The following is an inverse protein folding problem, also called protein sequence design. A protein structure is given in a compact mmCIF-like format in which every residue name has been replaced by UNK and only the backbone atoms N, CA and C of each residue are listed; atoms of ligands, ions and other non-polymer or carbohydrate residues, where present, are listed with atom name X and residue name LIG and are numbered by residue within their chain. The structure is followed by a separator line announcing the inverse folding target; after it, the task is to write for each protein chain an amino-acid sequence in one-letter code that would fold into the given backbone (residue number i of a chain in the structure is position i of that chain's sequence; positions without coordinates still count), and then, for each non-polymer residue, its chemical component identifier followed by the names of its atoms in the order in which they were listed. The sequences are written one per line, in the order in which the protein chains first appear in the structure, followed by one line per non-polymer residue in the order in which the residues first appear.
data_IF_045671248791
#
_entry.id   IF_045671248791
#
_cell.length_a   1.000
_cell.length_b   1.000
_cell.length_c   1.000
_cell.angle_alpha   90.00
_cell.angle_beta   90.00
_cell.angle_gamma   90.00
#
_symmetry.space_group_name_H-M   'P 1'
#
loop_
_entity.id
_entity.type
_entity.pdbx_description
1 polymer ?
#
# COMPACT_ATOMS: atom_id res chain seq x y z
N UNK A 1 -7.40 -11.28 28.22
CA UNK A 1 -8.98 -10.39 28.31
C UNK A 1 -9.23 -10.40 26.70
N UNK A 2 -10.04 -11.19 25.54
CA UNK A 2 -10.07 -11.15 24.22
C UNK A 2 -11.35 -10.39 23.86
N UNK A 3 -11.38 -9.89 22.81
CA UNK A 3 -12.93 -9.26 22.02
C UNK A 3 -12.29 -8.68 20.79
N UNK A 4 -12.41 -9.82 20.19
CA UNK A 4 -11.88 -9.54 18.19
C UNK A 4 -13.26 -9.22 17.74
N UNK A 5 -13.78 -8.40 17.25
CA UNK A 5 -15.58 -8.70 16.59
C UNK A 5 -15.09 -8.57 14.83
N UNK A 6 -15.24 -10.43 14.25
CA UNK A 6 -15.56 -10.11 12.78
C UNK A 6 -16.55 -9.64 12.14
N UNK A 7 -17.04 -8.65 11.49
CA UNK A 7 -18.10 -8.41 10.85
C UNK A 7 -18.36 -9.32 9.32
N UNK A 8 -19.18 -10.21 9.14
CA UNK A 8 -19.72 -10.94 8.03
C UNK A 8 -20.41 -10.12 7.09
N UNK A 9 -19.63 -9.69 6.10
CA UNK A 9 -20.72 -9.54 4.91
C UNK A 9 -21.46 -10.08 4.05
N UNK A 10 -23.06 -10.25 4.34
CA UNK A 10 -23.33 -11.03 3.33
C UNK A 10 -23.56 -10.04 2.30
N UNK A 11 -23.79 -10.49 1.11
CA UNK A 11 -24.31 -10.11 -0.42
C UNK A 11 -25.82 -9.90 -0.32
N UNK A 12 -26.39 -9.23 -0.33
CA UNK A 12 -27.98 -9.50 -0.56
C UNK A 12 -28.27 -9.31 -2.13
N UNK A 13 -28.29 -10.96 -2.42
CA UNK A 13 -28.79 -10.78 -4.02
C UNK A 13 -30.49 -10.33 -3.80
N UNK A 14 -30.58 -9.54 -4.90
CA UNK A 14 -32.12 -9.21 -5.05
C UNK A 14 -32.71 -10.28 -6.67
N UNK A 15 -33.89 -11.12 -6.32
CA UNK A 15 -33.94 -11.95 -6.94
C UNK A 15 -35.33 -11.29 -8.02
N UNK A 16 -35.23 -11.96 -8.62
CA UNK A 16 -35.97 -11.36 -10.39
C UNK A 16 -37.49 -12.44 -10.16
N UNK A 17 -38.80 -11.77 -10.52
CA UNK A 17 -39.38 -12.48 -11.11
C UNK A 17 -40.83 -11.60 -11.69
N UNK A 18 -41.42 -12.12 -12.70
CA UNK A 18 -42.31 -11.59 -14.04
C UNK A 18 -43.52 -11.46 -14.08
N UNK A 19 -43.75 -10.38 -14.95
CA UNK A 19 -45.01 -10.25 -15.88
C UNK A 19 -45.51 -9.08 -15.90
N UNK A 20 -45.66 -8.66 -17.16
CA UNK A 20 -46.81 -8.15 -17.95
C UNK A 20 -46.44 -8.38 -19.27
N UNK A 21 -46.56 -9.04 -20.15
CA UNK A 21 -47.08 -9.76 -21.56
C UNK A 21 -48.28 -8.52 -21.99
N UNK A 22 -48.47 -7.68 -22.10
CA UNK A 22 -49.71 -7.38 -22.97
C UNK A 22 -49.02 -6.46 -24.48
N UNK A 23 -49.60 -7.12 -25.67
CA UNK A 23 -50.52 -6.73 -27.12
C UNK A 23 -49.92 -5.79 -28.01
N UNK A 24 -48.91 -6.99 -28.94
CA UNK A 24 -48.74 -6.62 -30.30
C UNK A 24 -49.76 -5.33 -31.08
N UNK A 25 -48.96 -4.48 -31.24
CA UNK A 25 -49.70 -3.86 -32.14
C UNK A 25 -48.75 -3.10 -33.36
N UNK A 26 -49.44 -3.25 -34.41
CA UNK A 26 -48.72 -3.36 -35.64
C UNK A 26 -48.21 -1.78 -36.82
N UNK A 27 -46.77 -1.74 -36.30
CA UNK A 27 -46.75 -0.89 -37.37
C UNK A 27 -46.77 0.81 -37.34
N UNK A 28 -45.93 1.97 -37.53
CA UNK A 28 -44.89 2.10 -38.35
C UNK A 28 -43.17 2.16 -38.11
N UNK A 29 -42.52 1.64 -38.55
CA UNK A 29 -40.96 2.00 -38.48
C UNK A 29 -40.63 3.65 -37.92
N UNK A 30 -40.44 3.74 -36.97
CA UNK A 30 -39.45 5.38 -36.46
C UNK A 30 -38.32 5.82 -37.09
N UNK A 31 -37.90 5.87 -38.24
CA UNK A 31 -36.73 6.36 -38.97
C UNK A 31 -35.72 6.84 -38.09
N UNK A 32 -34.73 5.94 -37.95
CA UNK A 32 -33.14 7.29 -37.36
C UNK A 32 -33.21 7.45 -38.41
N UNK A 33 -33.29 9.21 -38.74
CA UNK A 33 -33.11 10.01 -40.26
C UNK A 33 -32.20 10.99 -38.82
N UNK A 34 -30.87 9.80 -38.26
CA UNK A 34 -30.02 11.16 -37.86
C UNK A 34 -29.02 11.04 -38.94
N UNK A 35 -29.08 12.25 -39.67
CA UNK A 35 -28.62 13.12 -40.89
C UNK A 35 -27.71 14.08 -40.36
N UNK A 36 -26.90 13.70 -39.19
CA UNK A 36 -25.82 14.14 -38.48
C UNK A 36 -24.55 14.43 -40.13
N UNK A 37 -24.71 15.62 -40.56
CA UNK A 37 -23.84 15.50 -42.09
C UNK A 37 -22.40 14.61 -41.96
N UNK A 38 -22.39 13.88 -42.91
CA UNK A 38 -20.92 13.24 -42.80
C UNK A 38 -19.62 14.08 -42.07
N UNK A 39 -19.56 15.34 -43.09
CA UNK A 39 -18.82 16.29 -42.79
C UNK A 39 -18.22 16.86 -41.20
N UNK A 40 -19.62 16.39 -40.34
CA UNK A 40 -19.61 16.90 -38.84
C UNK A 40 -18.62 15.48 -38.18
N UNK A 41 -19.33 14.07 -38.07
CA UNK A 41 -18.90 12.85 -38.18
C UNK A 41 -17.38 13.08 -38.06
N UNK A 42 -17.03 13.02 -39.63
CA UNK A 42 -16.02 13.16 -39.47
C UNK A 42 -14.42 14.25 -38.98
N UNK A 43 -15.34 15.10 -38.86
CA UNK A 43 -14.86 16.59 -38.49
C UNK A 43 -14.27 16.23 -36.91
N UNK A 44 -15.38 15.47 -35.96
CA UNK A 44 -15.51 14.83 -34.33
C UNK A 44 -14.41 13.90 -34.20
N UNK A 45 -14.40 12.66 -35.69
CA UNK A 45 -13.21 11.55 -35.09
C UNK A 45 -11.97 12.20 -35.55
N UNK A 46 -12.00 13.04 -36.49
CA UNK A 46 -10.51 13.67 -36.53
C UNK A 46 -9.95 14.12 -35.30
N UNK A 47 -10.95 15.55 -34.53
CA UNK A 47 -10.69 15.97 -33.36
C UNK A 47 -10.46 14.87 -32.18
N UNK A 48 -11.09 14.31 -32.25
CA UNK A 48 -10.91 12.96 -30.74
C UNK A 48 -9.88 12.59 -31.23
N UNK A 49 -9.46 11.93 -32.52
CA UNK A 49 -8.54 11.44 -32.50
C UNK A 49 -7.43 12.36 -32.26
N UNK A 50 -6.72 13.53 -32.71
CA UNK A 50 -5.86 14.58 -32.54
C UNK A 50 -5.65 15.01 -30.96
N UNK A 51 -6.62 14.68 -30.43
CA UNK A 51 -6.81 14.86 -28.91
C UNK A 51 -6.62 13.66 -27.99
N UNK A 52 -6.66 12.76 -28.32
CA UNK A 52 -5.84 11.28 -27.99
C UNK A 52 -4.31 11.28 -28.42
N UNK A 53 -4.18 11.69 -29.38
CA UNK A 53 -2.31 11.96 -29.82
C UNK A 53 -1.82 12.76 -28.66
N UNK A 54 -2.57 14.61 -28.77
CA UNK A 54 -1.55 14.99 -27.39
C UNK A 54 -2.16 14.17 -26.21
N UNK A 55 -2.78 13.87 -25.91
CA UNK A 55 -2.79 13.60 -24.36
C UNK A 55 -1.73 12.16 -23.89
N UNK A 56 -1.79 11.49 -25.12
CA UNK A 56 -0.69 10.40 -25.30
C UNK A 56 0.64 10.91 -25.07
N UNK A 57 0.80 11.98 -26.03
CA UNK A 57 2.39 12.82 -26.51
C UNK A 57 2.98 13.54 -24.90
N UNK A 58 1.57 14.02 -24.41
CA UNK A 58 1.95 14.42 -22.62
C UNK A 58 1.71 13.74 -22.11
N UNK A 59 1.43 12.26 -22.08
CA UNK A 59 1.98 11.19 -20.91
C UNK A 59 3.37 10.84 -21.08
N UNK A 60 3.49 10.60 -22.28
CA UNK A 60 4.82 9.63 -22.76
C UNK A 60 6.30 11.28 -22.63
N UNK A 61 5.52 12.23 -22.38
CA UNK A 61 6.68 13.43 -22.69
C UNK A 61 6.88 13.69 -21.18
N UNK A 62 6.26 13.54 -20.32
CA UNK A 62 5.71 13.39 -18.58
C UNK A 62 6.97 12.15 -18.36
N UNK A 63 6.78 10.87 -18.58
CA UNK A 63 7.72 9.89 -18.51
C UNK A 63 8.90 10.18 -18.85
N UNK A 64 9.35 10.37 -19.85
CA UNK A 64 10.37 10.97 -20.69
C UNK A 64 11.10 11.84 -19.67
N UNK A 65 10.40 13.31 -19.46
CA UNK A 65 10.91 13.85 -18.55
C UNK A 65 10.78 13.88 -16.75
N UNK A 66 10.59 12.68 -16.64
CA UNK A 66 10.95 12.06 -15.23
C UNK A 66 11.85 11.07 -15.05
N UNK A 67 12.20 10.77 -16.03
CA UNK A 67 13.12 9.65 -16.78
C UNK A 67 14.56 10.69 -17.02
N UNK A 68 14.19 11.91 -17.46
CA UNK A 68 15.60 12.91 -17.93
C UNK A 68 15.97 14.14 -16.95
N UNK A 69 14.90 14.97 -16.55
CA UNK A 69 15.25 15.32 -15.28
C UNK A 69 15.32 14.65 -13.71
N UNK A 70 16.27 13.88 -13.90
CA UNK A 70 16.49 13.41 -12.02
C UNK A 70 16.26 14.85 -11.15
N UNK A 71 14.83 14.80 -10.68
CA UNK A 71 14.32 14.97 -10.00
C UNK A 71 14.70 13.78 -9.02
N UNK A 72 16.01 13.90 -8.31
CA UNK A 72 16.58 12.93 -7.16
C UNK A 72 15.11 12.64 -6.49
N UNK A 73 13.78 12.32 -6.42
CA UNK A 73 13.47 11.41 -5.42
C UNK A 73 14.10 10.33 -5.43
N UNK A 74 15.03 10.48 -4.27
CA UNK A 74 16.21 9.21 -3.97
C UNK A 74 15.40 8.28 -3.28
N UNK A 75 16.07 7.22 -4.67
CA UNK A 75 15.47 5.99 -3.80
C UNK A 75 16.03 5.36 -2.80
N UNK A 76 16.58 6.80 -2.03
CA UNK A 76 16.50 6.55 -0.51
C UNK A 76 15.74 6.78 0.42
N UNK A 77 15.04 7.96 0.14
CA UNK A 77 13.73 8.69 0.14
C UNK A 77 12.49 8.10 0.32
N UNK A 78 12.18 6.90 -1.53
CA UNK A 78 11.16 5.92 -1.03
C UNK A 78 11.61 4.46 -0.28
N UNK A 79 12.53 3.83 -0.56
CA UNK A 79 13.24 3.04 1.22
C UNK A 79 12.97 3.55 2.28
N UNK A 80 13.52 5.20 2.71
CA UNK A 80 12.83 5.63 3.37
C UNK A 80 11.21 5.89 4.14
N UNK A 81 10.39 5.43 3.30
CA UNK A 81 9.06 4.78 3.70
C UNK A 81 8.66 3.39 3.53
N UNK A 82 9.97 2.69 2.80
CA UNK A 82 9.56 1.27 3.09
C UNK A 82 10.87 0.98 4.38
N UNK A 83 10.86 1.77 5.24
CA UNK A 83 11.50 1.19 6.55
C UNK A 83 11.17 0.19 7.15
N UNK A 84 11.20 -0.89 6.91
CA UNK A 84 11.24 -2.06 7.60
C UNK A 84 11.74 -2.59 8.91
N UNK A 85 11.99 -1.35 9.61
CA UNK A 85 12.56 -1.15 10.75
C UNK A 85 10.78 -1.28 11.69
N UNK A 86 11.20 -2.64 12.76
CA UNK A 86 10.42 -3.11 13.07
C UNK A 86 11.11 -3.40 14.65
N UNK A 87 9.85 -2.52 15.30
CA UNK A 87 9.75 -3.05 16.44
C UNK A 87 10.65 -4.52 17.51
N UNK A 88 11.13 -4.61 17.99
CA UNK A 88 12.02 -5.95 18.63
C UNK A 88 11.49 -5.65 20.54
N UNK A 89 11.71 -6.85 20.97
CA UNK A 89 11.37 -6.76 22.73
C UNK A 89 13.14 -6.20 23.36
N UNK A 90 13.37 -5.27 22.80
CA UNK A 90 15.19 -4.84 22.76
C UNK A 90 15.02 -3.03 23.97
N UNK A 91 14.78 -3.25 25.02
CA UNK A 91 14.72 -1.80 25.88
C UNK A 91 15.88 -1.39 26.54
N UNK A 92 16.41 -0.10 26.96
CA UNK A 92 17.76 0.63 27.63
C UNK A 92 16.93 0.27 28.94
N UNK A 93 17.70 -0.24 30.20
CA UNK A 93 17.43 -0.11 31.53
C UNK A 93 17.64 1.04 32.30
N UNK A 94 16.50 2.40 32.51
CA UNK A 94 17.42 3.79 33.21
C UNK A 94 18.37 3.45 34.11
N UNK A 95 18.58 2.81 35.05
CA UNK A 95 19.43 2.86 36.05
C UNK A 95 20.31 2.96 35.63
N UNK A 96 21.36 1.79 34.78
CA UNK A 96 22.61 1.36 33.95
C UNK A 96 22.89 1.94 32.74
N UNK A 97 21.86 2.46 31.87
CA UNK A 97 22.09 2.12 30.60
C UNK A 97 22.83 0.96 29.52
N UNK A 98 21.96 -0.41 30.42
CA UNK A 98 22.43 -1.48 29.87
C UNK A 98 21.27 -1.78 29.11
N UNK A 99 21.01 -2.86 27.66
CA UNK A 99 20.32 -3.28 26.68
C UNK A 99 20.11 -4.35 27.40
N UNK A 100 18.50 -4.44 27.78
CA UNK A 100 18.16 -5.97 28.01
C UNK A 100 16.33 -6.35 27.07
N UNK A 101 16.85 -7.82 26.93
CA UNK A 101 15.51 -7.85 26.51
C UNK A 101 14.20 -8.72 27.63
N UNK A 102 13.26 -8.06 26.58
CA UNK A 102 11.64 -8.48 27.40
C UNK A 102 11.86 -9.62 28.44
N UNK A 103 12.53 -10.44 28.35
CA UNK A 103 12.49 -11.81 29.19
C UNK A 103 14.09 -11.64 30.08
N UNK A 104 14.28 -10.32 30.74
CA UNK A 104 15.47 -10.19 31.61
C UNK A 104 16.78 -10.48 30.75
N UNK A 105 16.84 -11.22 30.42
CA UNK A 105 18.55 -11.31 29.37
C UNK A 105 18.93 -10.19 28.80
N UNK A 106 20.25 -10.20 28.73
CA UNK A 106 21.25 -8.63 28.97
C UNK A 106 21.56 -9.32 27.27
N UNK A 107 21.81 -7.95 26.30
CA UNK A 107 22.13 -8.50 25.17
C UNK A 107 23.85 -8.97 24.57
N UNK A 108 23.64 -9.76 23.98
CA UNK A 108 25.32 -10.32 24.42
C UNK A 108 25.99 -9.53 22.91
N UNK A 109 27.05 -8.87 22.50
CA UNK A 109 27.68 -8.45 21.56
C UNK A 109 27.52 -9.24 20.20
N UNK A 110 27.25 -10.68 20.69
CA UNK A 110 27.63 -11.94 18.93
C UNK A 110 26.12 -11.69 18.31
N UNK A 111 25.09 -11.52 18.98
CA UNK A 111 23.50 -11.48 18.39
C UNK A 111 23.24 -10.35 17.85
N UNK A 112 23.41 -9.52 17.61
CA UNK A 112 23.27 -8.02 17.03
C UNK A 112 24.20 -7.19 16.93
N UNK A 113 24.39 -6.14 16.40
CA UNK A 113 24.89 -4.36 16.11
C UNK A 113 24.36 -3.77 16.42
N UNK A 114 24.09 -2.91 17.62
CA UNK A 114 23.50 -2.05 18.64
C UNK A 114 23.87 -0.87 17.64
N UNK A 115 23.56 -0.10 17.06
CA UNK A 115 23.98 0.99 16.54
C UNK A 115 23.03 2.20 16.70
N UNK A 116 23.44 3.50 17.54
CA UNK A 116 23.26 4.39 18.46
C UNK A 116 22.64 5.74 17.16
N UNK A 117 21.34 5.87 16.61
CA UNK A 117 20.75 6.58 15.89
C UNK A 117 20.32 7.64 16.07
N UNK A 118 19.88 7.51 17.32
CA UNK A 118 18.58 8.84 18.35
C UNK A 118 18.95 8.54 19.76
N UNK A 119 18.12 9.66 20.61
CA UNK A 119 18.96 9.13 21.94
C UNK A 119 17.20 8.47 22.44
N UNK A 120 17.22 7.50 21.99
CA UNK A 120 15.88 6.64 21.93
C UNK A 120 16.14 5.15 22.97
N UNK A 121 15.29 4.91 24.22
CA UNK A 121 15.62 4.02 25.24
C UNK A 121 14.70 2.43 24.31
N UNK A 122 14.26 2.59 23.42
CA UNK A 122 13.86 1.47 22.35
C UNK A 122 14.84 1.28 21.21
N UNK A 123 14.83 0.02 20.70
CA UNK A 123 15.12 -0.93 19.18
C UNK A 123 14.23 -1.20 18.45
N UNK A 124 14.48 -0.44 17.19
CA UNK A 124 14.16 -1.68 16.16
C UNK A 124 15.21 -2.39 15.41
N UNK A 125 14.55 -3.44 15.11
CA UNK A 125 15.13 -4.63 13.69
C UNK A 125 15.00 -3.93 12.69
N UNK A 126 16.22 -3.85 11.92
CA UNK A 126 16.79 -3.82 10.72
C UNK A 126 17.29 -4.74 10.02
N UNK A 127 17.48 -5.00 8.91
CA UNK A 127 18.29 -6.02 7.84
C UNK A 127 19.32 -6.29 8.60
N UNK A 128 19.78 -7.21 8.52
CA UNK A 128 21.23 -7.58 8.49
C UNK A 128 21.87 -8.01 9.79
N UNK A 129 21.26 -8.18 10.83
CA UNK A 129 21.21 -8.01 12.77
C UNK A 129 21.54 -7.00 12.97
N UNK A 130 21.04 -5.89 12.75
CA UNK A 130 21.27 -4.67 13.12
C UNK A 130 20.00 -4.52 13.75
N UNK A 131 20.54 -3.55 14.68
CA UNK A 131 19.25 -2.62 15.42
C UNK A 131 19.55 -1.35 15.94
N UNK A 132 18.67 -0.66 15.86
CA UNK A 132 18.54 0.85 15.80
C UNK A 132 17.72 1.61 16.64
N UNK A 133 18.42 2.91 17.73
CA UNK A 133 18.27 3.52 18.64
C UNK A 133 17.20 4.09 18.17
N UNK A 134 15.47 4.31 18.66
CA UNK A 134 14.54 5.34 18.57
C UNK A 134 13.63 5.02 19.33
N UNK A 135 12.89 6.35 19.81
CA UNK A 135 11.92 6.77 20.42
C UNK A 135 10.86 5.63 20.63
N UNK A 136 10.18 5.37 22.06
CA UNK A 136 9.52 4.17 22.19
C UNK A 136 8.00 5.19 21.75
N UNK A 137 7.96 6.05 21.87
CA UNK A 137 6.61 6.79 21.39
C UNK A 137 6.26 6.80 19.80
N UNK A 138 7.43 6.38 18.69
CA UNK A 138 7.51 6.42 17.47
C UNK A 138 6.94 5.10 17.00
N UNK A 139 6.14 5.67 16.18
CA UNK A 139 4.66 4.41 15.29
C UNK A 139 5.68 4.00 14.20
N UNK A 140 5.97 2.67 14.95
CA UNK A 140 6.79 1.69 13.94
C UNK A 140 5.96 0.17 13.86
N UNK A 141 6.09 -0.59 12.95
CA UNK A 141 4.78 -2.25 13.24
C UNK A 141 6.54 -2.78 14.09
N UNK A 142 6.20 -3.90 14.96
CA UNK A 142 6.56 -5.15 15.37
C UNK A 142 6.76 -6.35 15.01
N UNK A 143 7.58 -7.18 15.38
CA UNK A 143 7.83 -8.55 15.24
C UNK A 143 7.91 -9.11 17.16
N UNK A 144 7.17 -10.49 16.85
CA UNK A 144 6.38 -11.02 17.64
C UNK A 144 7.68 -12.45 18.08
N UNK A 145 8.30 -13.08 18.99
CA UNK A 145 8.80 -14.22 18.53
C UNK A 145 8.04 -14.95 20.05
N UNK A 146 7.89 -16.72 19.80
CA UNK A 146 7.74 -17.56 20.81
C UNK A 146 9.10 -18.50 20.44
N UNK A 147 9.22 -18.60 21.79
CA UNK A 147 10.45 -19.97 21.81
C UNK A 147 9.87 -21.18 21.48
N UNK A 148 9.89 -22.10 20.51
CA UNK A 148 10.30 -23.44 20.63
C UNK A 148 10.32 -24.19 22.07
N UNK A 149 9.54 -24.73 21.87
CA UNK A 149 9.70 -25.64 23.39
C UNK A 149 9.95 -27.19 22.43
N UNK A 150 11.14 -27.68 22.91
CA UNK A 150 11.79 -28.65 21.98
C UNK A 150 11.42 -29.92 23.39
N UNK A 151 9.95 -30.56 23.59
CA UNK A 151 9.47 -31.80 24.31
C UNK A 151 11.23 -32.51 23.94
N UNK A 152 11.32 -32.92 25.50
CA UNK A 152 12.29 -34.33 25.51
C UNK A 152 11.26 -35.42 25.38
N UNK A 153 11.19 -36.05 24.76
CA UNK A 153 10.69 -37.78 24.88
C UNK A 153 11.12 -38.61 24.76
#
# INVERSE_FOLDING_TARGET
MSKYNNYKLRPTSRDASPGQQKQRSALPTSKPRENVSPLFVTRIIAAAMAIRFLIITLIWFTIFLTSKAGTRVKLRDFFKLVKSYHWMGLFQTQANGSWQWEDGSTLSPNELTLVEMQRGSCAVYGSSFKAYTEDCSTLNTYICMKKAVEGLH
#
